data_IF_189927193944
#
_entry.id   IF_189927193944
#
_cell.length_a   1.000
_cell.length_b   1.000
_cell.length_c   1.000
_cell.angle_alpha   90.00
_cell.angle_beta   90.00
_cell.angle_gamma   90.00
#
_symmetry.space_group_name_H-M   'P 1'
#
loop_
_entity.id
_entity.type
_entity.pdbx_description
1 polymer ?
#
# COMPACT_ATOMS: atom_id res chain seq x y z
N UNK A 1 7.60 -4.48 23.20
CA UNK A 1 7.92 -3.59 22.13
C UNK A 1 8.15 -4.06 20.96
N UNK A 2 7.13 -3.35 19.80
CA UNK A 2 7.46 -3.93 18.13
C UNK A 2 8.65 -2.54 17.62
N UNK A 3 9.76 -3.33 16.98
CA UNK A 3 10.81 -3.20 15.97
C UNK A 3 9.99 -1.92 14.93
N UNK A 4 9.01 -2.48 14.60
CA UNK A 4 7.78 -1.86 13.62
C UNK A 4 6.20 -2.13 13.78
N UNK A 5 5.43 -1.40 13.52
CA UNK A 5 4.34 -1.89 13.59
C UNK A 5 3.89 -1.00 11.71
N UNK A 6 3.03 -1.84 11.04
CA UNK A 6 3.09 -1.19 9.59
C UNK A 6 1.76 -0.89 9.66
N UNK A 7 1.06 0.53 9.36
CA UNK A 7 0.02 0.89 8.75
C UNK A 7 -0.68 0.75 7.45
N UNK A 8 -1.65 0.28 6.90
CA UNK A 8 -1.71 -0.08 5.43
C UNK A 8 -2.39 -0.95 5.46
N UNK A 9 -3.14 -0.94 3.86
CA UNK A 9 -3.85 -2.97 3.71
C UNK A 9 -2.81 -3.95 3.40
N UNK A 10 -3.62 -5.06 3.88
CA UNK A 10 -3.60 -6.68 3.90
C UNK A 10 -4.31 -6.93 2.91
N UNK A 11 -3.93 -7.65 1.45
CA UNK A 11 -4.56 -8.43 0.71
C UNK A 11 -4.53 -9.63 0.14
N UNK A 12 -5.58 -10.13 -0.44
CA UNK A 12 -4.94 -11.76 -1.22
C UNK A 12 -5.02 -10.94 -2.96
N UNK A 13 -3.46 -11.45 -3.38
CA UNK A 13 -3.09 -11.47 -4.54
C UNK A 13 -3.46 -12.47 -5.84
N UNK A 14 -4.43 -13.06 -6.34
CA UNK A 14 -5.01 -13.72 -7.23
C UNK A 14 -3.74 -13.57 -8.48
N UNK A 15 -2.57 -14.67 -8.50
CA UNK A 15 -1.93 -14.46 -9.76
C UNK A 15 -2.08 -15.21 -10.67
N UNK A 16 -2.00 -15.02 -11.82
CA UNK A 16 -3.17 -15.31 -13.22
C UNK A 16 -1.44 -15.34 -14.39
N UNK A 17 -0.77 -16.61 -14.92
CA UNK A 17 -0.31 -16.43 -15.99
C UNK A 17 -1.03 -16.13 -17.19
N UNK A 18 -1.04 -15.42 -18.03
CA UNK A 18 -1.72 -15.66 -19.24
C UNK A 18 -0.87 -15.37 -20.88
N UNK A 19 -0.61 -16.16 -21.73
CA UNK A 19 0.18 -16.35 -23.04
C UNK A 19 -0.94 -15.76 -24.19
N UNK A 20 -2.15 -15.97 -24.14
CA UNK A 20 -3.18 -15.53 -25.22
C UNK A 20 -3.21 -13.64 -24.68
N UNK A 21 -2.39 -12.93 -24.98
CA UNK A 21 -2.67 -11.25 -24.98
C UNK A 21 -1.74 -11.02 -25.81
N UNK A 22 -1.89 -9.60 -26.64
CA UNK A 22 -1.07 -8.65 -26.91
C UNK A 22 -0.69 -7.22 -26.44
N UNK A 23 0.19 -6.30 -26.64
CA UNK A 23 0.53 -5.46 -26.26
C UNK A 23 0.90 -4.68 -27.27
N UNK A 24 -0.06 -3.35 -26.93
CA UNK A 24 -0.07 -2.46 -28.00
C UNK A 24 0.45 -0.98 -27.09
N UNK A 25 1.62 -0.10 -27.65
CA UNK A 25 2.40 0.60 -27.30
C UNK A 25 1.93 1.93 -28.01
N UNK A 26 1.63 3.42 -27.26
CA UNK A 26 1.20 3.73 -28.46
C UNK A 26 2.57 5.03 -28.23
N UNK A 27 2.38 5.86 -29.11
CA UNK A 27 3.56 7.28 -29.67
C UNK A 27 3.56 7.92 -28.52
N UNK A 28 5.03 8.54 -28.11
CA UNK A 28 5.53 9.31 -27.49
C UNK A 28 5.01 9.17 -26.10
N UNK A 29 5.34 8.75 -24.84
CA UNK A 29 5.46 8.36 -23.74
C UNK A 29 3.48 8.10 -23.42
N UNK A 30 3.02 7.53 -24.33
CA UNK A 30 1.07 7.39 -23.57
C UNK A 30 1.68 5.75 -23.15
N UNK A 31 2.40 5.23 -23.17
CA UNK A 31 2.65 3.91 -22.38
C UNK A 31 2.26 2.40 -23.27
N UNK A 32 1.96 1.73 -22.85
CA UNK A 32 1.98 0.19 -23.27
C UNK A 32 0.26 -0.43 -22.73
N UNK A 33 -0.07 -0.83 -23.46
CA UNK A 33 -1.29 -1.80 -22.86
C UNK A 33 -1.77 -2.90 -23.20
N UNK A 34 -1.84 -3.81 -21.99
CA UNK A 34 -2.18 -5.12 -22.08
C UNK A 34 -3.75 -5.42 -22.96
N UNK A 35 -3.86 -5.80 -24.06
CA UNK A 35 -5.06 -6.31 -25.09
C UNK A 35 -5.16 -7.73 -24.66
N UNK A 36 -6.63 -7.98 -24.30
CA UNK A 36 -7.36 -9.44 -24.39
C UNK A 36 -8.28 -9.16 -25.22
N UNK A 37 -8.69 -10.31 -26.25
CA UNK A 37 -9.53 -10.53 -26.83
C UNK A 37 -11.08 -9.99 -26.10
N UNK A 38 -12.19 -9.54 -26.47
CA UNK A 38 -13.60 -8.56 -26.05
C UNK A 38 -13.99 -9.73 -25.94
N UNK A 39 -14.76 -10.11 -24.59
CA UNK A 39 -15.72 -11.65 -24.74
C UNK A 39 -15.64 -13.06 -25.18
N UNK A 40 -14.08 -12.98 -25.42
CA UNK A 40 -13.42 -14.09 -25.51
C UNK A 40 -12.95 -15.12 -23.91
N UNK A 41 -12.82 -16.23 -24.16
CA UNK A 41 -12.51 -17.05 -22.99
C UNK A 41 -10.96 -17.09 -23.26
N UNK A 42 -10.03 -16.20 -22.53
CA UNK A 42 -9.05 -16.13 -22.58
C UNK A 42 -8.13 -17.10 -21.64
N UNK A 43 -7.91 -18.45 -22.06
CA UNK A 43 -7.24 -19.64 -21.35
C UNK A 43 -5.62 -18.84 -20.46
N UNK A 44 -5.71 -19.39 -19.20
CA UNK A 44 -4.66 -19.41 -18.35
C UNK A 44 -3.84 -20.62 -18.35
N UNK A 45 -2.80 -20.52 -18.23
CA UNK A 45 -1.47 -21.44 -18.40
C UNK A 45 -0.97 -21.44 -16.51
N UNK A 46 -1.44 -20.83 -15.45
CA UNK A 46 -1.37 -21.08 -14.27
C UNK A 46 -1.90 -19.87 -13.54
N UNK A 47 -2.31 -20.51 -12.14
CA UNK A 47 -2.52 -19.24 -10.92
C UNK A 47 -1.78 -19.83 -9.34
N UNK A 48 -1.86 -19.39 -8.46
CA UNK A 48 -1.70 -19.30 -7.06
C UNK A 48 -2.33 -17.63 -6.80
N UNK A 49 -2.24 -17.70 -5.29
CA UNK A 49 -2.74 -16.92 -4.50
C UNK A 49 -1.03 -16.86 -3.34
N UNK A 50 -1.17 -14.99 -3.05
CA UNK A 50 -0.36 -14.57 -2.48
C UNK A 50 -0.61 -13.92 -1.31
N UNK A 51 -0.29 -13.45 -0.02
CA UNK A 51 -0.30 -12.50 0.67
C UNK A 51 0.09 -11.48 0.08
N UNK A 52 -0.69 -10.20 -0.23
CA UNK A 52 -0.13 -9.13 -0.92
C UNK A 52 -0.43 -7.97 -0.17
N UNK A 53 -0.36 -6.57 -0.67
CA UNK A 53 -0.53 -5.58 -0.08
C UNK A 53 0.81 -5.09 1.05
N UNK A 54 1.11 -3.31 0.33
CA UNK A 54 2.18 -2.74 0.89
C UNK A 54 2.65 -3.05 2.61
N UNK A 55 1.57 -3.47 3.56
CA UNK A 55 1.67 -3.10 4.75
C UNK A 55 2.06 -4.32 4.98
N UNK A 56 1.29 -5.18 4.51
CA UNK A 56 1.75 -6.68 4.70
C UNK A 56 3.47 -7.16 4.21
N UNK A 57 3.49 -6.60 3.23
CA UNK A 57 5.14 -7.37 2.29
C UNK A 57 6.20 -6.31 3.07
N UNK A 58 5.88 -5.29 4.00
CA UNK A 58 6.75 -4.61 5.26
C UNK A 58 6.67 -5.52 6.08
N UNK A 59 6.01 -5.81 6.56
CA UNK A 59 5.72 -6.45 7.95
C UNK A 59 6.33 -7.90 7.60
N UNK A 60 6.41 -8.51 6.75
CA UNK A 60 6.64 -9.79 6.41
C UNK A 60 8.54 -9.28 6.26
N UNK A 61 8.81 -8.63 5.71
CA UNK A 61 9.92 -8.63 5.21
C UNK A 61 10.80 -7.90 6.69
N UNK A 62 10.45 -7.26 7.67
CA UNK A 62 10.54 -7.17 8.79
C UNK A 62 11.11 -8.42 9.61
N UNK A 63 10.02 -8.94 9.83
CA UNK A 63 9.76 -10.33 10.49
C UNK A 63 10.91 -11.49 9.75
N UNK A 64 11.43 -11.49 8.57
CA UNK A 64 12.37 -12.45 7.94
C UNK A 64 13.81 -11.79 8.24
N UNK A 65 14.05 -10.09 8.11
CA UNK A 65 14.81 -9.86 8.80
C UNK A 65 15.26 -10.02 10.69
N UNK A 66 14.54 -10.78 11.10
CA UNK A 66 14.72 -10.84 12.68
C UNK A 66 14.36 -9.63 13.73
N UNK A 67 12.87 -8.68 13.09
CA UNK A 67 12.41 -7.78 13.60
C UNK A 67 11.33 -8.24 14.23
N UNK A 68 10.72 -7.82 15.19
CA UNK A 68 9.32 -7.78 15.87
C UNK A 68 8.45 -6.88 14.94
N UNK A 69 7.47 -7.26 14.43
CA UNK A 69 6.55 -7.02 13.20
C UNK A 69 5.04 -6.91 13.70
N UNK A 70 4.05 -6.13 14.05
CA UNK A 70 2.90 -5.84 13.90
C UNK A 70 2.32 -4.93 12.76
N UNK A 71 0.87 -5.42 12.30
CA UNK A 71 -0.30 -4.49 11.02
C UNK A 71 -1.43 -4.11 11.45
N UNK A 72 -1.63 -3.10 11.88
CA UNK A 72 -2.66 -2.62 11.33
C UNK A 72 -3.24 -1.75 10.37
N UNK A 73 -4.44 -3.23 9.93
CA UNK A 73 -4.96 -3.01 9.24
C UNK A 73 -6.32 -3.43 9.39
N UNK A 74 -7.45 -3.65 7.83
CA UNK A 74 -8.92 -3.95 8.43
C UNK A 74 -9.45 -4.88 7.09
N UNK A 75 -9.47 -6.26 7.95
CA UNK A 75 -9.68 -7.36 6.92
C UNK A 75 -11.33 -6.82 6.69
N UNK A 76 -12.01 -7.70 5.53
CA UNK A 76 -13.46 -8.45 5.50
C UNK A 76 -13.56 -9.72 6.57
N UNK A 77 -14.56 -9.86 7.00
CA UNK A 77 -15.37 -11.15 8.00
C UNK A 77 -15.48 -11.77 7.02
N UNK A 78 -14.46 -12.86 5.59
CA UNK A 78 -15.00 -13.34 4.61
C UNK A 78 -14.02 -14.49 4.76
N UNK A 79 -13.88 -15.39 3.34
CA UNK A 79 -13.02 -16.49 3.35
C UNK A 79 -11.66 -15.80 3.37
N UNK A 80 -11.67 -14.87 2.34
CA UNK A 80 -10.43 -14.33 1.76
C UNK A 80 -9.52 -13.28 3.18
N UNK A 81 -10.23 -12.54 4.23
CA UNK A 81 -9.28 -12.39 5.43
C UNK A 81 -9.13 -13.35 6.10
N UNK A 82 -9.87 -14.52 6.17
CA UNK A 82 -9.17 -15.93 6.98
C UNK A 82 -7.72 -15.85 6.30
N UNK A 83 -7.59 -16.22 4.99
CA UNK A 83 -7.01 -16.58 4.31
C UNK A 83 -5.75 -15.55 4.18
N UNK A 84 -5.93 -14.58 4.72
CA UNK A 84 -4.74 -13.05 4.75
C UNK A 84 -4.16 -13.25 6.02
N UNK A 85 -5.24 -13.51 7.12
CA UNK A 85 -4.79 -13.68 8.32
C UNK A 85 -3.86 -14.71 8.69
N UNK A 86 -3.83 -15.94 8.28
CA UNK A 86 -3.27 -16.88 8.45
C UNK A 86 -2.24 -17.25 7.68
N UNK A 87 -1.57 -16.37 6.27
CA UNK A 87 -1.07 -16.10 5.85
C UNK A 87 0.52 -15.17 6.65
N UNK A 88 -0.75 -13.54 7.45
CA UNK A 88 0.04 -13.21 7.96
C UNK A 88 0.72 -13.41 9.17
N UNK A 89 0.29 -14.62 10.21
CA UNK A 89 0.35 -15.66 11.20
C UNK A 89 2.03 -16.23 11.03
N UNK A 90 1.41 -17.07 9.82
CA UNK A 90 3.01 -17.56 9.09
C UNK A 90 4.05 -17.16 8.86
N UNK A 91 3.59 -15.60 8.43
CA UNK A 91 5.28 -15.20 8.03
C UNK A 91 5.45 -14.50 9.63
N UNK A 92 4.89 -14.67 10.89
CA UNK A 92 5.55 -14.25 12.04
C UNK A 92 5.40 -12.47 12.21
N UNK A 93 3.91 -12.24 11.65
CA UNK A 93 3.84 -10.92 11.83
C UNK A 93 2.51 -11.03 13.16
N UNK A 94 2.88 -10.26 14.21
CA UNK A 94 1.33 -9.87 14.84
C UNK A 94 0.20 -9.20 14.64
N UNK A 95 -1.00 -9.63 14.52
CA UNK A 95 -2.38 -10.23 14.07
C UNK A 95 -2.98 -9.13 15.29
N UNK A 96 -3.00 -8.71 16.48
CA UNK A 96 -3.38 -8.56 17.24
C UNK A 96 -4.00 -6.60 16.94
N UNK A 97 -3.82 -6.07 16.34
CA UNK A 97 -3.89 -4.72 15.79
C UNK A 97 -5.38 -5.09 14.36
N UNK A 98 -5.00 -6.57 13.92
CA UNK A 98 -5.95 -6.79 12.69
C UNK A 98 -7.38 -6.17 13.29
N UNK A 99 -8.25 -5.63 12.87
CA UNK A 99 -9.48 -4.88 12.78
C UNK A 99 -10.43 -5.71 11.28
N UNK A 100 -12.04 -6.00 12.13
CA UNK A 100 -12.71 -7.01 11.05
C UNK A 100 -13.75 -6.42 10.73
N UNK A 101 -14.32 -6.35 8.90
CA UNK A 101 -15.10 -5.22 8.62
C UNK A 101 -16.46 -6.13 8.38
N UNK A 102 -17.89 -5.92 9.10
CA UNK A 102 -18.54 -7.32 8.79
C UNK A 102 -19.54 -6.63 7.04
N UNK A 103 -18.93 -5.03 6.94
CA UNK A 103 -20.09 -4.79 5.64
C UNK A 103 -19.16 -4.72 4.48
N UNK A 104 -17.65 -4.51 4.53
CA UNK A 104 -16.60 -4.45 3.41
C UNK A 104 -15.76 -5.86 3.25
N UNK A 105 -15.53 -6.61 2.40
CA UNK A 105 -15.15 -7.89 1.72
C UNK A 105 -13.72 -7.57 2.17
N UNK A 106 -12.52 -8.82 2.44
CA UNK A 106 -11.00 -8.17 2.27
C UNK A 106 -10.88 -7.84 0.72
N UNK A 107 -9.97 -6.74 0.69
CA UNK A 107 -9.38 -6.15 -0.15
C UNK A 107 -8.69 -7.13 -1.08
N UNK A 108 -8.92 -7.51 -2.19
CA UNK A 108 -8.51 -8.67 -3.71
C UNK A 108 -7.69 -7.81 -4.95
N UNK A 109 -6.73 -8.51 -5.06
CA UNK A 109 -6.17 -8.03 -6.78
C UNK A 109 -5.88 -9.50 -7.49
N UNK A 110 -6.32 -9.05 -8.99
CA UNK A 110 -6.14 -9.80 -9.68
C UNK A 110 -4.66 -9.77 -10.54
N UNK A 111 -3.29 -10.26 -10.38
CA UNK A 111 -2.38 -9.69 -11.02
C UNK A 111 -1.93 -10.92 -12.67
N UNK A 112 -2.53 -9.90 -13.16
CA UNK A 112 -2.29 -10.69 -15.03
C UNK A 112 -0.81 -10.97 -15.16
N UNK A 113 0.07 -11.78 -15.56
CA UNK A 113 1.56 -12.08 -15.77
C UNK A 113 1.26 -12.12 -17.21
N UNK A 114 2.39 -11.31 -17.90
CA UNK A 114 2.39 -11.86 -19.44
C UNK A 114 3.82 -11.04 -19.90
N UNK A 115 4.66 -12.25 -20.25
CA UNK A 115 6.08 -11.99 -21.06
C UNK A 115 6.74 -11.25 -19.94
N UNK A 116 6.75 -11.25 -18.60
CA UNK A 116 7.58 -11.15 -16.94
C UNK A 116 7.34 -10.36 -17.12
N UNK A 117 6.07 -9.04 -17.32
CA UNK A 117 5.22 -7.64 -16.66
C UNK A 117 4.01 -8.44 -16.01
N UNK A 118 3.67 -7.48 -15.58
CA UNK A 118 2.24 -7.89 -14.70
C UNK A 118 1.57 -6.19 -14.67
N UNK A 119 0.14 -6.45 -15.02
CA UNK A 119 -1.11 -6.12 -15.19
C UNK A 119 -1.67 -6.28 -13.50
N UNK A 120 -2.30 -5.09 -12.75
CA UNK A 120 -2.82 -5.39 -11.47
C UNK A 120 -4.12 -4.68 -12.01
N UNK A 121 -5.30 -5.88 -11.61
CA UNK A 121 -6.75 -5.41 -11.74
C UNK A 121 -6.94 -5.24 -9.74
N UNK A 122 -7.25 -4.27 -9.21
CA UNK A 122 -7.08 -3.87 -7.93
C UNK A 122 -8.57 -3.27 -7.48
N UNK A 123 -9.07 -4.15 -6.17
CA UNK A 123 -10.25 -4.00 -5.77
C UNK A 123 -10.10 -2.66 -5.08
N UNK A 124 -10.61 -1.66 -4.76
CA UNK A 124 -10.81 -0.23 -3.90
C UNK A 124 -11.92 -0.28 -3.69
N UNK A 125 -12.19 0.05 -2.30
CA UNK A 125 -13.70 -0.03 -1.63
C UNK A 125 -13.57 0.95 -0.18
N UNK A 126 -14.39 1.75 -0.48
CA UNK A 126 -14.55 2.12 1.36
C UNK A 126 -14.76 1.10 2.32
N UNK A 127 -13.50 1.63 3.01
CA UNK A 127 -13.20 0.92 4.37
C UNK A 127 -12.96 1.62 5.77
N UNK A 128 -13.75 1.02 6.50
CA UNK A 128 -13.22 1.55 8.08
C UNK A 128 -12.40 0.95 8.59
N UNK A 129 -11.22 1.92 8.87
CA UNK A 129 -9.60 1.64 9.82
C UNK A 129 -9.85 2.07 11.15
N UNK A 130 -10.19 1.13 11.97
CA UNK A 130 -10.35 2.03 13.34
C UNK A 130 -9.04 2.00 13.91
N UNK A 131 -8.94 2.84 14.77
CA UNK A 131 -7.51 2.99 15.59
C UNK A 131 -7.67 2.48 16.56
N UNK A 132 -6.21 1.56 17.27
CA UNK A 132 -6.85 0.87 18.36
C UNK A 132 -6.92 1.09 19.89
N UNK A 133 -8.09 0.93 20.76
CA UNK A 133 -7.69 1.57 21.56
C UNK A 133 -6.88 1.83 22.52
N UNK A 134 -5.75 0.79 22.38
CA UNK A 134 -4.45 0.65 22.95
C UNK A 134 -3.18 0.51 21.76
N UNK A 135 -2.11 1.73 21.34
CA UNK A 135 -1.52 1.28 20.58
C UNK A 135 -0.08 0.77 21.36
N UNK A 136 0.36 -0.22 21.14
CA UNK A 136 1.39 -0.83 21.88
C UNK A 136 2.75 0.10 21.18
N UNK A 137 3.71 0.07 22.35
CA UNK A 137 4.99 0.61 22.67
C UNK A 137 5.77 0.18 20.99
N UNK A 138 6.37 0.93 20.43
CA UNK A 138 6.93 0.59 19.00
C UNK A 138 7.61 1.47 18.54
N UNK A 139 9.14 1.08 17.92
CA UNK A 139 10.31 2.16 17.43
C UNK A 139 9.51 2.89 16.42
N UNK A 140 8.99 1.83 15.25
CA UNK A 140 9.04 2.73 13.64
C UNK A 140 7.93 2.63 13.63
N UNK A 141 7.14 3.14 12.74
CA UNK A 141 5.74 3.19 12.25
C UNK A 141 5.95 3.04 11.08
N UNK A 142 5.45 2.43 10.06
CA UNK A 142 5.79 2.07 8.30
C UNK A 142 3.96 2.62 8.00
N UNK A 143 3.72 3.83 7.79
CA UNK A 143 2.08 4.33 7.14
C UNK A 143 2.58 4.17 5.48
N UNK A 144 1.37 3.10 4.82
CA UNK A 144 1.79 2.81 3.56
C UNK A 144 -0.18 2.87 3.25
N UNK A 145 0.02 2.50 1.91
CA UNK A 145 -1.48 2.21 1.26
C UNK A 145 -2.88 2.10 1.81
N UNK A 146 -3.67 3.02 1.78
CA UNK A 146 -5.32 2.59 2.40
C UNK A 146 -5.95 3.10 1.36
N UNK A 147 -6.76 2.32 1.95
CA UNK A 147 -8.13 3.08 0.84
C UNK A 147 -9.13 4.10 0.60
N UNK A 148 -10.02 4.72 0.13
CA UNK A 148 -10.99 5.10 0.98
C UNK A 148 -11.97 5.22 2.33
N UNK A 149 -11.32 6.51 2.84
CA UNK A 149 -12.05 6.39 4.56
C UNK A 149 -11.00 6.09 5.48
N UNK A 150 -9.45 6.47 4.97
CA UNK A 150 -8.60 5.73 5.90
C UNK A 150 -8.26 7.27 6.79
N UNK A 151 -8.39 8.50 6.34
CA UNK A 151 -8.68 9.61 7.00
C UNK A 151 -8.69 10.20 8.06
N UNK A 152 -9.75 9.37 9.20
CA UNK A 152 -9.48 9.19 10.80
C UNK A 152 -8.76 8.49 11.39
N UNK A 153 -8.05 7.45 10.67
CA UNK A 153 -7.16 6.70 11.39
C UNK A 153 -5.61 7.17 10.73
N UNK A 154 -5.52 8.21 9.83
CA UNK A 154 -4.36 8.91 10.23
C UNK A 154 -4.86 10.07 10.77
N UNK A 155 -5.54 10.84 10.77
CA UNK A 155 -5.62 11.80 11.99
C UNK A 155 -5.56 11.23 13.75
N UNK A 156 -5.63 10.17 13.87
CA UNK A 156 -5.08 9.35 15.23
C UNK A 156 -4.03 9.45 15.38
N UNK A 157 -3.24 8.69 13.76
CA UNK A 157 -1.84 8.28 13.84
C UNK A 157 -1.11 9.68 13.95
N UNK A 158 -1.22 10.89 13.60
CA UNK A 158 -0.77 12.08 13.97
C UNK A 158 -0.69 12.33 15.63
N UNK A 159 -2.04 12.36 15.71
CA UNK A 159 -1.78 12.71 17.54
C UNK A 159 -1.28 11.91 18.23
N UNK A 160 -1.06 10.56 18.02
CA UNK A 160 -0.47 9.46 18.23
C UNK A 160 1.20 10.29 18.32
N UNK A 161 1.62 9.86 17.26
CA UNK A 161 2.82 10.66 17.12
C UNK A 161 3.54 11.97 17.64
N UNK A 162 2.36 12.99 17.61
CA UNK A 162 2.79 14.17 18.68
C UNK A 162 2.51 13.78 20.46
N UNK A 163 2.45 12.77 20.70
CA UNK A 163 2.54 12.55 22.10
C UNK A 163 3.67 11.56 22.21
N UNK A 164 4.15 10.91 21.62
CA UNK A 164 5.13 9.72 21.44
C UNK A 164 6.84 10.22 20.55
N UNK A 165 7.37 11.34 20.71
CA UNK A 165 8.15 11.96 19.98
C UNK A 165 9.63 11.25 19.64
N UNK A 166 9.50 9.95 20.87
CA UNK A 166 10.62 8.99 19.98
C UNK A 166 9.90 8.12 18.99
N UNK A 167 8.73 7.97 18.36
CA UNK A 167 8.02 7.20 17.43
C UNK A 167 8.87 7.85 16.30
N UNK A 168 9.43 6.70 15.89
CA UNK A 168 9.69 7.72 14.12
C UNK A 168 8.87 6.52 12.72
N UNK A 169 8.75 8.01 11.82
CA UNK A 169 7.44 7.51 10.65
C UNK A 169 8.16 7.51 9.74
N UNK A 170 8.01 6.03 9.25
CA UNK A 170 8.51 6.12 7.63
C UNK A 170 7.02 5.83 6.65
N UNK A 171 6.69 6.62 5.80
CA UNK A 171 5.62 7.19 5.16
C UNK A 171 5.67 6.87 3.06
N UNK A 172 4.95 5.71 2.96
CA UNK A 172 5.04 5.37 1.71
C UNK A 172 3.54 5.45 1.34
N UNK A 173 3.13 6.58 0.33
CA UNK A 173 1.15 6.82 0.09
C UNK A 173 1.13 5.77 -0.80
N UNK A 174 0.28 5.16 -0.82
CA UNK A 174 -0.51 4.75 -1.79
C UNK A 174 -1.02 5.49 -2.89
N UNK A 175 -1.58 4.89 -4.44
CA UNK A 175 -2.07 5.16 -5.61
C UNK A 175 -3.37 5.93 -5.53
N UNK A 176 -4.21 5.58 -4.61
CA UNK A 176 -5.38 6.36 -4.05
C UNK A 176 -5.24 7.32 -3.61
N UNK A 177 -4.30 7.12 -2.27
CA UNK A 177 -4.28 8.34 -1.18
C UNK A 177 -3.80 9.60 -2.37
N UNK A 178 -3.04 9.22 -2.86
CA UNK A 178 -2.43 10.60 -3.79
C UNK A 178 -2.60 10.85 -5.18
N UNK A 179 -3.79 10.12 -5.20
CA UNK A 179 -4.86 10.26 -6.72
C UNK A 179 -6.16 11.16 -6.00
N UNK A 180 -6.52 11.22 -4.60
CA UNK A 180 -7.52 11.16 -4.07
C UNK A 180 -7.49 12.21 -3.13
N UNK A 181 -6.66 11.86 -2.35
CA UNK A 181 -6.20 12.84 -0.97
C UNK A 181 -4.99 13.54 -0.88
N UNK A 182 -4.29 13.83 -1.43
CA UNK A 182 -2.96 14.37 -1.88
C UNK A 182 -2.79 15.18 -0.62
N UNK A 183 -3.65 16.32 -0.23
CA UNK A 183 -3.63 17.37 0.50
C UNK A 183 -3.67 16.77 1.93
N UNK A 184 -4.27 15.63 2.10
CA UNK A 184 -4.07 14.74 3.33
C UNK A 184 -3.02 13.93 3.88
N UNK A 185 -2.33 13.63 2.43
CA UNK A 185 -1.06 12.65 2.89
C UNK A 185 -0.08 14.21 3.00
N UNK A 186 0.19 15.70 2.15
CA UNK A 186 0.83 16.29 2.54
C UNK A 186 0.68 17.04 3.99
N UNK A 187 -0.27 16.76 4.44
CA UNK A 187 -0.46 16.89 6.21
C UNK A 187 0.54 16.20 7.28
N UNK A 188 0.93 14.51 7.03
CA UNK A 188 1.82 13.47 7.45
C UNK A 188 2.87 13.86 7.45
N UNK A 189 3.46 15.00 6.10
CA UNK A 189 4.56 14.96 5.99
C UNK A 189 6.17 15.90 7.07
N UNK A 190 5.47 16.38 7.60
CA UNK A 190 6.12 17.20 9.11
C UNK A 190 6.32 16.70 10.11
N UNK A 191 5.69 14.88 10.16
CA UNK A 191 5.91 14.29 11.16
C UNK A 191 6.81 12.66 10.56
N UNK A 192 7.35 13.26 8.41
CA UNK A 192 7.86 12.10 8.51
C UNK A 192 8.74 12.07 8.20
N UNK A 193 9.99 10.97 9.62
CA UNK A 193 11.32 10.48 9.15
C UNK A 193 12.13 10.38 8.06
N UNK A 194 11.40 9.44 6.92
CA UNK A 194 11.37 8.79 6.26
C UNK A 194 10.43 8.33 4.98
N UNK A 195 10.55 9.55 3.91
CA UNK A 195 9.78 9.60 2.61
C UNK A 195 10.58 8.40 1.83
N UNK A 196 9.43 7.03 1.37
CA UNK A 196 9.70 6.06 0.13
C UNK A 196 8.39 6.65 -1.03
N UNK A 197 9.47 7.43 -2.13
CA UNK A 197 8.39 7.14 -3.14
C UNK A 197 8.76 6.90 -4.31
N UNK A 198 8.44 6.67 -5.55
CA UNK A 198 8.91 6.86 -6.94
C UNK A 198 8.96 8.26 -7.58
N UNK A 199 9.43 8.25 -8.72
CA UNK A 199 9.15 9.26 -10.04
C UNK A 199 7.88 10.22 -9.66
N UNK A 200 7.26 9.71 -10.41
CA UNK A 200 5.78 10.06 -10.33
C UNK A 200 5.15 10.52 -9.26
N UNK A 201 4.63 9.00 -7.92
CA UNK A 201 4.89 9.89 -6.47
C UNK A 201 5.38 10.98 -6.14
N UNK A 202 6.51 11.25 -6.56
CA UNK A 202 7.49 12.71 -5.81
C UNK A 202 6.74 13.79 -6.86
N UNK A 203 6.79 13.52 -8.08
CA UNK A 203 6.14 14.73 -9.04
C UNK A 203 4.60 15.31 -8.26
N UNK A 204 3.89 14.21 -8.29
CA UNK A 204 2.79 14.55 -7.69
C UNK A 204 2.42 15.20 -5.88
N UNK A 205 3.44 15.03 -5.25
CA UNK A 205 3.76 15.86 -3.66
C UNK A 205 4.11 16.84 -4.33
N UNK A 206 5.67 17.08 -5.31
CA UNK A 206 6.13 18.19 -5.60
C UNK A 206 5.14 19.21 -5.82
N UNK A 207 3.87 19.04 -6.91
CA UNK A 207 3.05 19.41 -7.77
C UNK A 207 3.57 19.98 -8.63
N UNK A 208 4.86 19.92 -9.59
CA UNK A 208 5.39 19.90 -10.37
C UNK A 208 6.09 18.47 -11.36
N UNK A 209 6.26 18.17 -12.50
CA UNK A 209 6.84 17.37 -13.38
C UNK A 209 8.31 17.45 -13.59
N UNK A 210 9.18 16.45 -13.36
CA UNK A 210 10.64 16.15 -13.68
C UNK A 210 11.00 16.99 -15.35
N UNK A 211 10.02 17.24 -15.92
CA UNK A 211 10.06 18.14 -17.50
C UNK A 211 9.80 19.65 -17.10
N UNK A 212 9.38 19.84 -15.77
CA UNK A 212 9.17 21.39 -15.60
C UNK A 212 10.67 22.23 -14.26
N UNK A 213 11.31 21.14 -13.77
CA UNK A 213 11.93 21.22 -12.88
C UNK A 213 13.35 21.28 -13.43
N UNK A 214 14.63 21.74 -12.44
CA UNK A 214 15.87 21.55 -13.23
C UNK A 214 16.80 20.31 -12.59
N UNK A 215 15.51 19.12 -12.93
CA UNK A 215 16.19 17.74 -12.21
C UNK A 215 15.48 17.26 -11.37
N UNK A 216 15.73 15.83 -10.81
CA UNK A 216 15.73 15.44 -9.61
C UNK A 216 15.56 16.11 -7.85
N UNK A 217 16.63 16.91 -8.22
CA UNK A 217 17.26 17.48 -6.32
C UNK A 217 16.38 18.51 -6.14
N UNK A 218 15.74 19.36 -7.59
CA UNK A 218 14.22 20.12 -7.49
C UNK A 218 13.29 19.56 -6.83
N UNK A 219 12.60 18.23 -7.28
CA UNK A 219 12.12 17.99 -6.79
C UNK A 219 11.83 17.50 -5.16
N UNK A 220 13.16 16.97 -4.78
CA UNK A 220 13.18 16.82 -3.56
C UNK A 220 13.42 17.72 -2.79
N UNK A 221 13.79 18.71 -3.18
CA UNK A 221 14.26 20.06 -2.22
C UNK A 221 12.77 20.34 -1.95
N UNK A 222 12.27 20.56 -3.00
CA UNK A 222 10.60 20.82 -3.15
C UNK A 222 9.74 20.04 -1.93
N UNK A 223 9.78 18.72 -1.96
CA UNK A 223 9.54 17.99 -1.01
C UNK A 223 9.85 18.50 0.57
N UNK A 224 11.19 18.31 0.91
CA UNK A 224 11.72 18.99 2.01
C UNK A 224 11.35 20.24 2.21
N UNK A 225 10.66 20.91 1.61
CA UNK A 225 9.69 22.54 2.12
C UNK A 225 8.52 21.93 2.61
N UNK A 226 7.98 20.78 2.51
CA UNK A 226 6.54 20.36 2.92
C UNK A 226 6.64 19.50 4.53
N UNK A 227 7.65 19.51 5.12
CA UNK A 227 8.01 18.29 6.12
C UNK A 227 9.20 18.13 6.65
#
# INVERSE_FOLDING_TARGET
>A
MFSVITIGDALLDTHVQIDDATVECGFADQGCKLCLDYAGKVPITGSFQSLGGNAANVAAGAAKLGLTSAILTSLGQDTNGKIVEAELVKNKIDTSLVSYDKETATRYSVVLNFKGERTILSLHQKRNYPWPKKMPAVSWIYYTSLSEGFEPLQDELLKFLAQHPTVRLAVNPGSFQLKSALEKIKEILPKTDLLIVNLEEAEKIAGFTLAKAKGVPAIIHKILTLG
#
